data_IF_298975498428
#
_entry.id   IF_298975498428
#
_cell.length_a   1.000
_cell.length_b   1.000
_cell.length_c   1.000
_cell.angle_alpha   90.00
_cell.angle_beta   90.00
_cell.angle_gamma   90.00
#
_symmetry.space_group_name_H-M   'P 1'
#
loop_
_entity.id
_entity.type
_entity.pdbx_description
1 polymer ?
#
# COMPACT_ATOMS: atom_id res chain seq x y z
N UNK A 1 45.50 10.73 2.55
CA UNK A 1 45.15 10.02 3.60
C UNK A 1 44.51 10.83 4.75
N UNK A 2 43.60 11.09 4.80
CA UNK A 2 43.41 12.26 5.92
C UNK A 2 41.91 12.38 5.73
N UNK A 3 41.02 11.33 5.80
CA UNK A 3 39.54 10.91 5.91
C UNK A 3 39.57 9.85 7.07
N UNK A 4 39.13 9.83 8.61
CA UNK A 4 39.26 9.21 9.35
C UNK A 4 38.67 9.56 11.07
N UNK A 5 38.91 10.63 11.32
CA UNK A 5 38.31 11.02 12.48
C UNK A 5 36.83 11.41 12.08
N UNK A 6 36.24 12.26 11.06
CA UNK A 6 35.03 12.03 11.39
C UNK A 6 33.95 10.51 10.93
N UNK A 7 34.36 9.62 10.26
CA UNK A 7 33.60 8.45 10.45
C UNK A 7 33.80 7.59 11.54
N UNK A 8 34.82 7.81 12.31
CA UNK A 8 34.78 7.17 13.49
C UNK A 8 33.91 7.48 14.63
N UNK A 9 33.47 9.34 14.36
CA UNK A 9 32.47 9.51 15.54
C UNK A 9 31.06 9.49 15.10
N UNK A 10 31.03 9.24 13.86
CA UNK A 10 29.52 8.77 13.10
C UNK A 10 28.93 6.81 13.81
N UNK A 11 30.44 6.36 13.57
CA UNK A 11 29.95 4.71 14.05
C UNK A 11 30.17 4.69 15.39
N UNK A 12 30.33 5.99 16.28
CA UNK A 12 30.40 6.16 17.29
C UNK A 12 29.09 6.54 18.52
N UNK A 13 28.56 7.21 17.65
CA UNK A 13 27.33 8.21 17.85
C UNK A 13 26.08 7.12 17.45
N UNK A 14 26.55 6.14 16.40
CA UNK A 14 25.34 5.23 16.08
C UNK A 14 25.58 3.72 17.21
N UNK A 15 26.56 3.73 17.58
CA UNK A 15 26.44 2.60 18.71
C UNK A 15 25.98 3.63 20.13
N UNK A 16 26.92 4.32 20.27
CA UNK A 16 25.94 5.25 21.74
C UNK A 16 24.60 5.09 21.83
N UNK A 17 23.76 5.72 20.67
CA UNK A 17 22.24 5.91 20.18
C UNK A 17 21.90 4.53 20.23
N UNK A 18 22.91 3.17 20.04
CA UNK A 18 21.93 1.73 19.97
C UNK A 18 22.36 1.07 21.29
N UNK A 19 23.55 1.49 22.06
CA UNK A 19 23.89 1.23 23.40
C UNK A 19 22.64 1.49 24.72
N UNK A 20 21.58 1.08 24.71
CA UNK A 20 21.00 1.32 26.26
C UNK A 20 21.83 1.40 27.75
N UNK A 21 22.59 0.76 27.57
CA UNK A 21 24.12 0.86 28.61
C UNK A 21 24.92 2.42 28.90
N UNK A 22 25.47 2.13 27.48
CA UNK A 22 25.82 3.65 27.54
C UNK A 22 25.19 5.09 27.58
N UNK A 23 24.18 4.82 27.40
CA UNK A 23 23.11 6.11 26.92
C UNK A 23 22.90 6.20 28.62
N UNK A 24 22.63 5.44 29.72
CA UNK A 24 22.91 5.31 31.00
C UNK A 24 23.53 6.08 31.69
N UNK A 25 24.82 5.31 31.13
CA UNK A 25 26.22 5.54 31.96
C UNK A 25 26.35 7.03 31.52
N UNK A 26 26.23 7.41 30.39
CA UNK A 26 26.73 8.80 29.88
C UNK A 26 25.43 9.34 30.47
N UNK A 27 24.29 9.17 30.40
CA UNK A 27 23.71 10.11 31.37
C UNK A 27 24.15 10.37 33.11
N UNK A 28 24.71 9.72 33.46
CA UNK A 28 25.19 9.74 34.95
C UNK A 28 26.37 10.32 35.15
N UNK A 29 26.96 9.94 33.66
CA UNK A 29 28.48 11.07 34.18
C UNK A 29 28.27 12.57 34.04
N UNK A 30 26.95 12.53 32.77
CA UNK A 30 26.66 14.34 32.81
C UNK A 30 25.95 15.13 33.94
N UNK A 31 25.18 13.84 34.75
CA UNK A 31 24.52 14.76 36.03
C UNK A 31 25.60 14.49 37.32
N UNK A 32 26.66 13.76 37.10
CA UNK A 32 28.01 14.07 38.08
C UNK A 32 28.93 15.27 37.95
N UNK A 33 28.81 15.61 36.54
CA UNK A 33 29.64 16.75 36.05
C UNK A 33 28.94 17.75 36.28
N UNK A 34 27.66 18.22 36.37
CA UNK A 34 26.74 19.03 36.19
C UNK A 34 26.86 19.47 37.35
N UNK A 35 26.45 18.28 38.48
CA UNK A 35 27.01 18.24 40.10
C UNK A 35 28.00 18.99 40.13
N UNK A 36 29.32 18.66 40.05
CA UNK A 36 30.15 19.17 39.57
C UNK A 36 30.79 20.70 39.65
N UNK A 37 30.05 21.17 38.64
CA UNK A 37 30.15 22.45 38.28
C UNK A 37 29.55 23.25 39.91
N UNK A 38 28.42 22.76 39.41
CA UNK A 38 26.93 23.42 41.18
C UNK A 38 27.90 23.56 41.86
N UNK A 39 28.97 22.96 42.42
CA UNK A 39 29.73 22.89 43.58
C UNK A 39 30.49 24.49 43.81
N UNK A 40 31.40 23.91 42.25
CA UNK A 40 32.17 25.56 42.34
C UNK A 40 31.47 26.37 42.04
N UNK A 41 30.46 26.84 41.48
CA UNK A 41 29.98 28.00 41.10
C UNK A 41 29.50 28.58 42.03
N UNK A 42 29.20 27.88 43.16
CA UNK A 42 28.53 29.23 44.51
C UNK A 42 27.50 29.26 44.75
N UNK A 43 26.76 29.62 45.53
CA UNK A 43 25.42 29.86 45.35
C UNK A 43 24.50 31.05 45.42
N UNK A 44 25.39 31.76 44.43
CA UNK A 44 24.92 32.73 43.97
C UNK A 44 23.90 32.66 42.35
N UNK A 45 25.14 31.80 41.68
CA UNK A 45 24.38 31.38 40.00
C UNK A 45 23.47 30.09 40.43
N UNK A 46 22.28 30.56 39.61
CA UNK A 46 21.37 29.14 38.75
C UNK A 46 21.79 28.80 38.37
N UNK A 47 22.44 27.36 38.49
CA UNK A 47 22.73 26.19 38.18
C UNK A 47 21.74 25.26 37.43
N UNK A 48 20.24 25.49 38.71
CA UNK A 48 19.47 24.33 38.14
C UNK A 48 19.09 24.39 36.76
N UNK A 49 19.10 25.17 35.84
CA UNK A 49 18.86 25.29 34.25
C UNK A 49 19.66 24.17 33.49
N UNK A 50 20.81 23.91 34.26
CA UNK A 50 21.79 22.90 33.87
C UNK A 50 21.88 21.36 33.91
N UNK A 51 21.01 21.44 35.04
CA UNK A 51 20.46 20.10 35.44
C UNK A 51 19.44 19.71 34.57
N UNK A 52 18.36 20.31 33.76
CA UNK A 52 17.18 20.15 32.94
C UNK A 52 18.16 19.72 31.33
N UNK A 53 18.95 20.58 31.53
CA UNK A 53 19.97 19.98 30.23
C UNK A 53 20.62 18.73 30.16
N UNK A 54 21.09 18.54 31.39
CA UNK A 54 21.56 17.30 31.59
C UNK A 54 20.51 15.74 31.49
N UNK A 55 19.35 16.01 31.94
CA UNK A 55 18.17 15.77 31.44
C UNK A 55 17.22 15.35 30.65
N UNK A 56 17.54 16.23 29.47
CA UNK A 56 17.13 16.02 28.11
C UNK A 56 17.39 15.45 27.48
N UNK A 57 18.61 14.48 26.87
CA UNK A 57 19.11 13.51 26.24
C UNK A 57 18.08 12.36 26.71
N UNK A 58 17.82 11.98 28.32
CA UNK A 58 17.87 10.64 28.99
C UNK A 58 15.79 10.90 28.48
N UNK A 59 15.40 11.96 28.62
CA UNK A 59 14.13 12.39 28.66
C UNK A 59 13.06 11.56 26.88
N UNK A 60 14.37 12.11 26.15
CA UNK A 60 14.54 11.43 24.68
C UNK A 60 14.31 10.09 24.80
N UNK A 61 15.23 9.22 24.88
CA UNK A 61 15.86 7.59 24.98
C UNK A 61 14.66 7.03 25.68
N UNK A 62 14.72 7.35 27.03
CA UNK A 62 14.08 6.34 28.43
C UNK A 62 13.16 6.78 28.46
N UNK A 63 12.27 5.60 29.24
CA UNK A 63 10.95 5.49 29.40
C UNK A 63 10.66 6.64 30.95
N UNK A 64 9.69 6.54 30.83
CA UNK A 64 8.98 8.09 32.45
C UNK A 64 9.90 7.15 33.31
N UNK A 65 9.73 6.26 33.64
CA UNK A 65 10.19 5.47 35.15
C UNK A 65 11.89 5.99 35.05
N UNK A 66 12.12 5.43 34.08
CA UNK A 66 13.61 6.18 34.48
C UNK A 66 13.86 7.47 34.67
N UNK A 67 13.30 8.60 34.09
CA UNK A 67 13.39 9.75 33.85
C UNK A 67 13.02 10.21 35.45
N UNK A 68 11.89 9.37 36.06
CA UNK A 68 12.23 10.12 37.69
C UNK A 68 13.29 9.50 38.01
N UNK A 69 13.63 8.15 37.71
CA UNK A 69 15.22 7.86 38.42
C UNK A 69 15.87 8.52 38.62
N UNK A 70 16.12 8.92 37.48
CA UNK A 70 17.27 10.20 37.15
C UNK A 70 16.59 11.66 37.86
N UNK A 71 15.63 12.26 37.92
CA UNK A 71 15.83 12.71 38.53
C UNK A 71 15.32 13.53 39.99
N UNK A 72 15.07 12.12 40.57
CA UNK A 72 15.56 11.35 42.08
C UNK A 72 17.00 12.08 42.57
N UNK A 73 18.17 11.23 41.56
CA UNK A 73 19.42 11.27 41.26
C UNK A 73 20.05 12.93 41.30
N UNK A 74 19.26 14.01 40.30
CA UNK A 74 19.51 14.60 39.94
C UNK A 74 19.40 16.10 41.08
N UNK A 75 18.19 15.61 41.67
CA UNK A 75 18.06 16.43 43.43
C UNK A 75 18.92 15.94 44.35
N UNK A 76 19.07 14.74 44.62
CA UNK A 76 20.12 14.13 45.68
C UNK A 76 21.31 14.79 45.48
N UNK A 77 21.89 14.81 44.13
CA UNK A 77 22.75 15.55 43.82
C UNK A 77 23.39 16.97 44.03
N UNK A 78 22.10 17.70 43.94
CA UNK A 78 21.67 19.13 43.89
C UNK A 78 22.05 18.95 45.64
N UNK A 79 21.11 18.51 46.74
CA UNK A 79 20.74 18.68 47.75
C UNK A 79 22.78 18.35 48.72
N UNK A 80 22.89 17.42 48.30
CA UNK A 80 24.40 16.86 48.27
C UNK A 80 25.71 18.29 48.13
N UNK A 81 24.94 18.92 47.20
CA UNK A 81 26.34 20.16 47.07
C UNK A 81 25.76 21.31 48.23
N UNK A 82 24.41 21.44 48.25
CA UNK A 82 24.17 22.84 49.00
C UNK A 82 23.99 22.41 50.37
N UNK A 83 24.67 21.29 50.61
CA UNK A 83 24.73 20.62 52.04
C UNK A 83 26.45 20.77 52.01
N UNK A 84 26.98 20.87 51.34
CA UNK A 84 28.61 20.72 51.51
C UNK A 84 28.82 22.69 51.34
N UNK A 85 28.44 22.61 50.74
CA UNK A 85 28.78 24.44 50.30
C UNK A 85 28.55 25.83 51.39
N UNK A 86 26.91 25.08 52.27
CA UNK A 86 26.44 25.58 53.25
C UNK A 86 26.37 25.09 54.26
N UNK A 87 27.46 24.61 55.22
CA UNK A 87 26.64 23.60 56.50
C UNK A 87 26.27 24.28 57.43
N UNK A 88 26.33 25.66 57.85
CA UNK A 88 25.93 26.61 58.83
C UNK A 88 24.25 26.47 58.83
N UNK A 89 23.12 26.08 57.66
CA UNK A 89 22.26 25.94 57.10
C UNK A 89 21.98 25.27 57.94
N UNK A 90 22.18 23.99 58.15
CA UNK A 90 21.38 22.76 58.77
C UNK A 90 20.67 22.68 59.56
N UNK A 91 20.68 23.74 60.37
CA UNK A 91 19.65 24.15 61.67
C UNK A 91 18.36 24.10 61.12
N UNK A 92 17.63 24.64 60.19
CA UNK A 92 16.68 24.75 59.22
C UNK A 92 16.03 23.53 58.11
N UNK A 93 14.89 23.51 58.26
CA UNK A 93 14.41 22.88 57.48
C UNK A 93 13.87 23.08 55.97
N UNK A 94 15.14 24.30 55.77
CA UNK A 94 14.89 24.86 54.49
C UNK A 94 15.56 24.08 53.79
N UNK A 95 17.05 23.63 53.10
CA UNK A 95 17.37 23.07 52.32
C UNK A 95 16.69 21.43 51.77
N UNK A 96 16.05 21.04 52.52
CA UNK A 96 15.01 19.98 52.64
C UNK A 96 14.15 20.25 51.75
N UNK A 97 13.28 21.27 52.15
CA UNK A 97 11.80 21.94 51.31
C UNK A 97 12.38 22.25 50.25
N UNK A 98 13.64 22.76 50.04
CA UNK A 98 14.14 23.56 48.50
C UNK A 98 14.87 22.31 47.54
N UNK A 99 15.54 21.72 47.92
CA UNK A 99 15.48 19.96 47.81
C UNK A 99 14.27 19.27 46.56
N UNK A 100 13.12 19.08 47.44
CA UNK A 100 11.89 18.74 47.29
C UNK A 100 11.29 19.30 46.57
N UNK A 101 11.54 20.67 46.32
CA UNK A 101 10.61 21.41 45.00
C UNK A 101 11.63 21.32 44.19
N UNK A 102 12.68 21.48 43.77
CA UNK A 102 13.48 21.20 42.96
C UNK A 102 13.23 19.95 42.37
N UNK A 103 13.13 18.76 43.09
CA UNK A 103 12.78 17.19 42.82
C UNK A 103 11.76 17.53 42.19
N UNK A 104 10.71 17.84 42.66
CA UNK A 104 9.51 18.01 41.74
C UNK A 104 9.67 18.48 40.23
N UNK A 105 10.04 19.89 40.63
CA UNK A 105 10.36 20.61 39.15
C UNK A 105 10.68 19.24 38.02
N UNK A 106 12.06 19.00 38.17
CA UNK A 106 12.60 18.17 37.57
C UNK A 106 11.53 16.62 37.39
N UNK A 107 11.16 16.16 38.18
CA UNK A 107 10.34 15.04 37.94
C UNK A 107 9.43 15.49 36.94
N UNK A 108 8.50 16.95 37.33
CA UNK A 108 7.35 17.21 36.07
C UNK A 108 8.05 17.29 34.85
N UNK A 109 9.29 18.43 34.08
CA UNK A 109 9.65 18.70 33.42
C UNK A 109 9.98 17.68 32.81
N UNK A 110 10.71 16.47 33.07
CA UNK A 110 11.36 15.36 32.51
C UNK A 110 9.99 14.45 32.14
N UNK A 111 9.37 14.43 32.88
CA UNK A 111 8.01 13.61 32.77
C UNK A 111 7.21 14.10 31.72
N UNK A 112 6.69 15.33 31.38
CA UNK A 112 5.83 16.13 30.03
C UNK A 112 7.05 15.70 29.20
N UNK A 113 8.46 15.92 29.04
CA UNK A 113 9.04 15.82 27.80
C UNK A 113 8.87 14.28 27.16
N UNK A 114 9.01 13.26 28.56
CA UNK A 114 9.14 12.00 28.19
C UNK A 114 7.74 11.50 27.45
N UNK A 115 6.75 12.15 28.06
CA UNK A 115 4.87 11.52 27.59
C UNK A 115 5.02 11.94 26.17
N UNK A 116 5.54 13.65 25.91
CA UNK A 116 5.53 14.40 24.61
C UNK A 116 5.88 13.74 23.80
N UNK A 117 7.56 12.84 23.91
CA UNK A 117 8.12 12.26 23.00
C UNK A 117 7.58 10.93 22.63
N UNK A 118 7.11 10.46 23.32
CA UNK A 118 6.23 8.79 23.58
C UNK A 118 5.14 9.18 22.88
N UNK A 119 4.31 9.85 22.98
CA UNK A 119 3.02 10.50 21.58
C UNK A 119 3.35 10.77 20.61
N UNK A 120 3.90 11.54 20.13
CA UNK A 120 4.59 12.15 19.24
C UNK A 120 5.09 10.79 18.29
N UNK A 121 6.09 10.10 18.73
CA UNK A 121 6.41 8.44 18.36
C UNK A 121 5.26 7.65 18.01
N UNK A 122 4.18 7.69 19.22
CA UNK A 122 3.19 6.21 19.08
C UNK A 122 2.53 6.97 17.30
N UNK A 123 2.25 8.36 16.95
CA UNK A 123 1.84 8.84 16.21
C UNK A 123 2.04 8.66 14.94
N UNK A 124 3.47 8.94 14.84
CA UNK A 124 4.30 8.77 13.82
C UNK A 124 4.13 7.39 13.18
N UNK A 125 4.22 6.54 13.79
CA UNK A 125 4.21 4.85 13.74
C UNK A 125 2.81 4.66 12.97
N UNK A 126 1.44 5.02 14.46
CA UNK A 126 0.42 4.84 13.15
C UNK A 126 0.11 5.52 12.08
N UNK A 127 0.79 6.74 11.51
CA UNK A 127 0.44 7.21 10.48
C UNK A 127 0.96 6.35 9.35
N UNK A 128 2.50 6.11 9.65
CA UNK A 128 3.03 5.16 9.04
C UNK A 128 2.42 3.94 9.22
N UNK A 129 1.95 3.31 9.66
CA UNK A 129 0.79 2.03 9.46
C UNK A 129 -0.21 2.17 8.41
N UNK A 130 -1.03 3.23 9.15
CA UNK A 130 -1.90 3.63 8.01
C UNK A 130 -1.97 4.30 6.63
N UNK A 131 -0.39 5.04 6.06
CA UNK A 131 0.15 4.56 4.94
C UNK A 131 -0.13 3.50 4.04
N UNK A 132 1.16 2.24 5.04
CA UNK A 132 1.26 1.05 4.50
C UNK A 132 -0.30 0.82 4.15
N UNK A 133 -0.97 0.49 5.18
CA UNK A 133 -2.49 -0.08 4.45
C UNK A 133 -3.66 0.60 3.94
N UNK A 134 -3.40 1.38 3.60
CA UNK A 134 -3.88 2.18 2.75
C UNK A 134 -3.04 2.77 0.95
N UNK A 135 -1.92 1.94 0.82
CA UNK A 135 -0.87 1.47 -0.18
C UNK A 135 -1.48 0.06 -0.67
N UNK A 136 -1.98 -0.81 0.59
CA UNK A 136 -2.18 -2.14 0.21
C UNK A 136 -3.77 -2.35 -0.25
N UNK A 137 -4.60 -1.38 0.13
CA UNK A 137 -5.70 -1.19 -0.31
C UNK A 137 -6.05 -0.71 -1.53
N UNK A 138 -4.92 -0.10 -2.15
CA UNK A 138 -5.15 0.81 -3.46
C UNK A 138 -4.52 -0.25 -4.40
N UNK A 139 -3.63 -1.34 -3.95
CA UNK A 139 -3.16 -2.02 -5.22
C UNK A 139 -4.08 -3.68 -4.70
N UNK A 140 -4.90 -4.01 -4.30
CA UNK A 140 -6.14 -4.35 -3.96
C UNK A 140 -7.31 -3.46 -4.70
N UNK A 141 -7.53 -2.86 -4.77
CA UNK A 141 -8.27 -1.82 -5.86
C UNK A 141 -8.15 -1.76 -7.24
N UNK A 142 -6.76 -1.91 -7.30
CA UNK A 142 -6.04 -2.08 -8.98
C UNK A 142 -6.28 -3.48 -9.60
N UNK A 143 -6.29 -4.12 -8.58
CA UNK A 143 -6.14 -5.54 -8.63
C UNK A 143 -7.96 -6.28 -9.32
N UNK A 144 -8.65 -5.60 -8.52
CA UNK A 144 -9.76 -6.04 -8.32
C UNK A 144 -10.38 -4.68 -9.84
N UNK A 145 -9.84 -4.04 -9.97
CA UNK A 145 -10.52 -3.51 -11.69
C UNK A 145 -9.50 -4.37 -13.22
N UNK A 146 -8.82 -4.55 -12.20
CA UNK A 146 -8.29 -6.03 -13.66
C UNK A 146 -8.87 -7.20 -13.46
N UNK A 147 -9.55 -7.71 -12.72
CA UNK A 147 -10.61 -8.92 -12.85
C UNK A 147 -11.60 -8.33 -13.13
N UNK A 148 -11.98 -7.61 -12.97
CA UNK A 148 -13.47 -6.75 -13.78
C UNK A 148 -13.27 -6.59 -15.22
N UNK A 149 -12.51 -5.78 -15.27
CA UNK A 149 -11.54 -6.22 -17.17
C UNK A 149 -11.69 -7.42 -17.76
N UNK A 150 -10.85 -8.17 -16.94
CA UNK A 150 -10.77 -9.37 -18.02
C UNK A 150 -12.42 -10.29 -17.53
N UNK A 151 -13.48 -10.13 -16.56
CA UNK A 151 -14.57 -10.93 -16.89
C UNK A 151 -15.33 -10.05 -17.72
N UNK A 152 -15.21 -8.73 -17.66
CA UNK A 152 -15.80 -8.21 -19.15
C UNK A 152 -15.73 -8.27 -20.32
N UNK A 153 -14.21 -9.04 -20.66
CA UNK A 153 -13.44 -9.48 -21.96
C UNK A 153 -14.15 -10.50 -22.06
N UNK A 154 -14.25 -11.41 -21.41
CA UNK A 154 -14.55 -13.24 -20.93
C UNK A 154 -15.90 -13.08 -21.70
N UNK A 155 -17.16 -11.99 -21.06
CA UNK A 155 -18.08 -12.11 -20.91
C UNK A 155 -18.53 -11.42 -22.74
N UNK A 156 -17.97 -10.64 -23.24
CA UNK A 156 -18.14 -10.02 -24.66
C UNK A 156 -17.89 -10.85 -25.76
N UNK A 157 -16.54 -11.85 -25.26
CA UNK A 157 -16.11 -12.88 -26.02
C UNK A 157 -17.15 -13.91 -26.45
N UNK A 158 -17.82 -14.53 -24.55
CA UNK A 158 -18.79 -15.62 -24.96
C UNK A 158 -20.08 -14.77 -25.63
N UNK A 159 -20.40 -13.75 -25.45
CA UNK A 159 -21.53 -13.29 -26.41
C UNK A 159 -21.30 -13.13 -27.90
N UNK A 160 -19.90 -12.59 -28.10
CA UNK A 160 -20.12 -12.72 -29.83
C UNK A 160 -19.81 -14.74 -30.42
N UNK A 161 -19.35 -14.97 -29.25
CA UNK A 161 -19.36 -16.81 -29.89
C UNK A 161 -20.90 -17.55 -29.60
N UNK A 162 -21.68 -17.03 -29.30
CA UNK A 162 -23.26 -17.00 -28.78
C UNK A 162 -24.08 -16.79 -29.97
N UNK A 163 -23.61 -15.59 -30.16
CA UNK A 163 -24.65 -14.86 -31.51
C UNK A 163 -24.00 -15.33 -32.85
N UNK A 164 -22.56 -16.04 -32.47
CA UNK A 164 -21.71 -16.79 -34.31
C UNK A 164 -22.39 -17.98 -34.43
N UNK A 165 -23.03 -19.20 -33.01
CA UNK A 165 -23.73 -20.03 -32.96
C UNK A 165 -25.36 -19.80 -33.54
N UNK A 166 -26.05 -18.97 -32.96
CA UNK A 166 -27.25 -18.84 -33.25
C UNK A 166 -27.34 -17.97 -34.61
N UNK A 167 -26.31 -17.54 -35.36
CA UNK A 167 -26.62 -16.96 -36.85
C UNK A 167 -26.31 -18.28 -37.70
N UNK A 168 -25.37 -19.27 -37.22
CA UNK A 168 -24.83 -20.30 -38.16
C UNK A 168 -26.03 -21.48 -37.91
N UNK A 169 -26.90 -21.57 -36.39
CA UNK A 169 -28.20 -22.53 -36.58
C UNK A 169 -29.27 -22.18 -37.47
N UNK A 170 -29.47 -20.86 -37.61
CA UNK A 170 -30.31 -20.03 -38.37
C UNK A 170 -30.11 -20.06 -39.58
N UNK A 171 -28.97 -19.86 -39.96
CA UNK A 171 -28.50 -20.31 -41.81
C UNK A 171 -28.83 -21.53 -41.96
N UNK A 172 -28.31 -22.54 -41.06
CA UNK A 172 -28.80 -24.02 -41.33
C UNK A 172 -29.96 -24.28 -41.51
N UNK A 173 -30.94 -23.94 -40.79
CA UNK A 173 -32.76 -23.82 -40.88
C UNK A 173 -32.74 -23.31 -42.13
N UNK A 174 -32.32 -22.06 -42.84
CA UNK A 174 -32.79 -21.69 -43.56
C UNK A 174 -32.37 -22.11 -45.07
N UNK A 175 -31.16 -22.85 -45.10
CA UNK A 175 -30.43 -23.33 -46.00
C UNK A 175 -31.05 -24.61 -46.19
N UNK A 176 -31.56 -25.33 -45.32
CA UNK A 176 -32.93 -26.71 -45.38
C UNK A 176 -33.97 -26.44 -45.72
N UNK A 177 -34.38 -25.24 -45.80
CA UNK A 177 -35.74 -24.64 -45.93
C UNK A 177 -35.76 -24.06 -47.38
N UNK A 178 -34.65 -23.58 -47.92
CA UNK A 178 -34.32 -23.14 -49.49
C UNK A 178 -34.20 -23.95 -50.55
N UNK A 179 -33.81 -25.00 -49.95
CA UNK A 179 -32.91 -26.88 -50.56
C UNK A 179 -33.87 -27.09 -51.48
N UNK A 180 -34.92 -27.32 -50.43
CA UNK A 180 -36.26 -28.72 -50.36
C UNK A 180 -37.28 -27.76 -51.80
N UNK A 181 -37.69 -26.03 -51.76
CA UNK A 181 -38.19 -25.86 -52.77
C UNK A 181 -37.54 -25.59 -54.15
N UNK A 182 -36.01 -25.20 -53.97
CA UNK A 182 -35.16 -25.70 -55.55
C UNK A 182 -34.56 -27.09 -56.16
N UNK A 183 -34.73 -27.84 -55.10
CA UNK A 183 -35.31 -29.47 -55.87
C UNK A 183 -36.54 -29.38 -56.25
N UNK A 184 -37.33 -29.04 -55.52
CA UNK A 184 -38.58 -29.13 -56.67
C UNK A 184 -38.64 -28.38 -57.42
N UNK A 185 -38.20 -27.23 -57.96
CA UNK A 185 -38.48 -26.57 -58.75
C UNK A 185 -37.47 -26.91 -59.69
N UNK A 186 -36.23 -27.76 -59.84
CA UNK A 186 -35.31 -28.15 -60.91
C UNK A 186 -36.19 -29.13 -61.48
N UNK A 187 -36.71 -30.39 -60.57
CA UNK A 187 -37.59 -31.06 -61.02
C UNK A 187 -38.58 -30.68 -62.11
N UNK A 188 -39.21 -29.64 -61.70
CA UNK A 188 -40.55 -29.14 -62.56
C UNK A 188 -39.56 -28.40 -63.82
N UNK A 189 -38.90 -27.60 -63.73
CA UNK A 189 -38.25 -27.49 -64.88
C UNK A 189 -37.53 -28.09 -65.64
N UNK A 190 -37.39 -29.40 -65.28
CA UNK A 190 -36.18 -30.21 -66.06
C UNK A 190 -37.80 -31.17 -67.16
N UNK A 191 -38.50 -31.19 -66.09
CA UNK A 191 -39.82 -31.93 -66.67
C UNK A 191 -40.60 -31.01 -67.74
N UNK A 192 -40.84 -29.56 -67.62
CA UNK A 192 -40.99 -29.05 -68.34
C UNK A 192 -40.20 -28.52 -70.17
N UNK A 193 -38.71 -28.51 -69.51
CA UNK A 193 -37.99 -28.73 -70.87
C UNK A 193 -38.32 -30.12 -71.71
N UNK A 194 -38.59 -31.26 -71.39
CA UNK A 194 -39.00 -32.32 -71.70
C UNK A 194 -39.86 -32.38 -72.66
N UNK A 195 -40.81 -31.84 -72.16
CA UNK A 195 -42.15 -31.32 -73.27
C UNK A 195 -42.34 -30.62 -74.04
N UNK A 196 -41.35 -29.32 -73.94
CA UNK A 196 -41.40 -28.28 -74.51
C UNK A 196 -40.87 -28.53 -75.96
N UNK A 197 -41.65 -27.85 -77.34
CA UNK A 197 -40.17 -27.73 -78.37
C UNK A 197 -39.50 -27.02 -78.50
N UNK A 198 -38.01 -27.10 -79.11
CA UNK A 198 -37.25 -25.73 -78.94
C UNK A 198 -37.79 -24.54 -79.73
N UNK A 199 -38.80 -24.36 -80.33
CA UNK A 199 -39.78 -23.15 -81.21
C UNK A 199 -40.73 -22.45 -80.25
N UNK A 200 -40.69 -23.12 -78.87
CA UNK A 200 -42.10 -21.94 -78.42
C UNK A 200 -41.46 -21.07 -77.81
N UNK A 201 -42.25 -20.06 -77.81
CA UNK A 201 -42.02 -18.86 -77.41
C UNK A 201 -41.17 -18.76 -75.71
N UNK A 202 -41.93 -20.06 -74.66
CA UNK A 202 -41.66 -19.75 -73.42
C UNK A 202 -40.72 -21.06 -73.46
N UNK A 203 -40.09 -21.80 -74.06
CA UNK A 203 -38.35 -22.12 -74.02
C UNK A 203 -37.75 -21.86 -73.62
N UNK A 204 -37.26 -20.57 -73.77
CA UNK A 204 -36.03 -19.75 -73.59
C UNK A 204 -35.97 -18.91 -71.63
N UNK A 205 -37.48 -18.86 -71.35
CA UNK A 205 -37.87 -18.77 -70.27
C UNK A 205 -37.53 -19.60 -69.32
N UNK A 206 -38.36 -20.97 -69.45
CA UNK A 206 -37.94 -22.16 -68.43
C UNK A 206 -36.35 -22.66 -68.59
N UNK A 207 -35.95 -22.41 -69.77
CA UNK A 207 -34.50 -22.88 -69.67
C UNK A 207 -33.57 -21.59 -68.67
N UNK A 208 -33.66 -20.52 -69.11
CA UNK A 208 -33.02 -19.61 -68.05
C UNK A 208 -33.54 -19.24 -66.86
N UNK A 209 -35.28 -19.66 -65.92
CA UNK A 209 -35.63 -20.94 -64.54
C UNK A 209 -34.36 -21.66 -64.56
N UNK A 210 -34.39 -22.44 -64.96
CA UNK A 210 -33.21 -23.68 -65.30
C UNK A 210 -31.59 -23.34 -64.60
N UNK A 211 -31.16 -22.46 -65.57
CA UNK A 211 -29.95 -21.94 -65.14
C UNK A 211 -29.75 -21.14 -63.69
N UNK A 212 -31.04 -20.15 -63.34
CA UNK A 212 -31.05 -19.06 -62.30
C UNK A 212 -31.14 -20.64 -60.87
N UNK A 213 -31.87 -22.01 -61.10
CA UNK A 213 -31.89 -22.94 -59.78
C UNK A 213 -30.88 -23.56 -59.78
N UNK A 214 -30.01 -23.69 -60.65
CA UNK A 214 -28.80 -24.43 -60.94
C UNK A 214 -27.73 -23.47 -60.39
N UNK A 215 -27.66 -22.01 -60.40
CA UNK A 215 -27.12 -21.16 -59.90
C UNK A 215 -27.31 -21.47 -58.16
N UNK A 216 -28.33 -20.99 -58.25
CA UNK A 216 -29.21 -21.26 -57.02
C UNK A 216 -28.44 -22.85 -55.97
N UNK A 217 -28.55 -23.33 -56.46
CA UNK A 217 -27.67 -25.04 -56.05
C UNK A 217 -26.63 -24.96 -55.92
N UNK A 218 -25.85 -24.19 -57.17
CA UNK A 218 -24.38 -23.92 -56.32
C UNK A 218 -23.91 -23.21 -55.66
N UNK A 219 -24.50 -22.16 -55.57
CA UNK A 219 -24.07 -21.35 -54.43
C UNK A 219 -24.63 -21.72 -53.12
N UNK A 220 -25.43 -22.89 -52.76
CA UNK A 220 -26.17 -23.41 -51.50
C UNK A 220 -24.70 -24.86 -51.15
N UNK A 221 -24.21 -25.72 -52.45
CA UNK A 221 -23.59 -25.90 -52.21
C UNK A 221 -22.18 -25.22 -51.69
N UNK A 222 -21.42 -24.87 -51.92
CA UNK A 222 -20.09 -23.89 -51.71
C UNK A 222 -20.54 -23.32 -50.28
N UNK A 223 -21.47 -22.70 -49.84
CA UNK A 223 -21.81 -22.62 -48.65
C UNK A 223 -21.62 -23.94 -47.48
N UNK A 224 -22.41 -24.96 -47.94
CA UNK A 224 -22.27 -26.29 -47.29
C UNK A 224 -20.72 -26.96 -47.02
N UNK A 225 -20.35 -26.57 -48.07
CA UNK A 225 -18.57 -27.15 -48.16
C UNK A 225 -17.96 -26.51 -47.41
N UNK A 226 -17.68 -24.60 -47.36
CA UNK A 226 -17.46 -23.96 -46.52
C UNK A 226 -17.45 -23.90 -44.84
N UNK A 227 -18.49 -24.36 -44.68
CA UNK A 227 -18.84 -24.90 -43.60
C UNK A 227 -18.55 -25.78 -42.73
N UNK A 228 -17.89 -27.17 -43.75
CA UNK A 228 -17.04 -28.44 -43.37
C UNK A 228 -15.98 -28.34 -43.56
N UNK A 229 -15.45 -26.98 -43.73
CA UNK A 229 -13.71 -26.45 -43.23
C UNK A 229 -14.23 -25.83 -42.19
N UNK A 230 -15.03 -25.30 -41.58
CA UNK A 230 -14.93 -24.74 -40.46
C UNK A 230 -15.31 -24.99 -39.29
N UNK A 231 -15.77 -25.84 -38.85
CA UNK A 231 -16.53 -27.31 -38.06
C UNK A 231 -15.94 -28.57 -37.75
N UNK A 232 -14.28 -28.51 -38.30
CA UNK A 232 -13.58 -29.89 -38.02
C UNK A 232 -12.40 -29.26 -37.31
#
# INVERSE_FOLDING_TARGET
>A
MEVEPMAALETLQEKLANSVGLRRVGGVLLLVFVGWLDYFSGPEIAVAPLYILALLPIAFFEPLWICLVYSVLAALIYLGADLVTRPDTLALIYPYWRAFARFFSFALISSTISQLLGERRRLRDSERALQEKARDLEEKNRYLGELLGQVKRLQEELVAKERRAAIAESLHLATYEIERPLVSISVHVEDLLRWLKPHEDVYPLVEKIGERVRDMEGVLKNIREIRKVEGG
#
